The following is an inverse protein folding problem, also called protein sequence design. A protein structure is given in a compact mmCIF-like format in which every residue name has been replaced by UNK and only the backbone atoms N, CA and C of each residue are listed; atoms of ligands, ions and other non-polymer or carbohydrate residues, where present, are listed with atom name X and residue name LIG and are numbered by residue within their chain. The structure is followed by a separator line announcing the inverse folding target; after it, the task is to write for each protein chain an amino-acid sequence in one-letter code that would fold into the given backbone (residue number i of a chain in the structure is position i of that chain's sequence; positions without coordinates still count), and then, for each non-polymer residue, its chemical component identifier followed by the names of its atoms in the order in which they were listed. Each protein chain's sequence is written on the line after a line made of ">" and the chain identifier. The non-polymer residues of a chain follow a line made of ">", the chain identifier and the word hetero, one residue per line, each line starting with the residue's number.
data_IF_822340753862
#
_entry.id   IF_822340753862
#
_cell.length_a   1.000
_cell.length_b   1.000
_cell.length_c   1.000
_cell.angle_alpha   90.00
_cell.angle_beta   90.00
_cell.angle_gamma   90.00
#
_symmetry.space_group_name_H-M   'P 1'
#
loop_
_entity.id
_entity.type
_entity.pdbx_description
1 polymer ?
#
# COMPACT_ATOMS: atom_id res chain seq x y z
N UNK A 1 9.37 12.05 7.91
CA UNK A 1 8.79 11.56 9.53
C UNK A 1 7.34 11.07 8.33
N UNK A 2 7.25 10.32 7.35
CA UNK A 2 6.05 10.11 7.05
C UNK A 2 6.38 8.42 6.33
N UNK A 3 5.42 7.64 6.72
CA UNK A 3 5.47 6.41 6.37
C UNK A 3 4.90 5.98 4.65
N UNK A 4 6.38 5.32 4.17
CA UNK A 4 6.72 5.93 2.95
C UNK A 4 7.24 4.38 2.18
N UNK A 5 6.89 4.05 1.20
CA UNK A 5 7.35 2.91 -0.03
C UNK A 5 7.26 3.47 -1.67
N UNK A 6 8.68 2.84 -2.17
CA UNK A 6 9.20 3.03 -3.70
C UNK A 6 8.40 2.01 -4.56
N UNK A 7 8.48 1.94 -5.63
CA UNK A 7 8.40 1.51 -6.67
C UNK A 7 9.12 1.99 -8.03
N UNK A 8 10.59 1.51 -7.97
CA UNK A 8 11.23 2.08 -9.47
C UNK A 8 11.36 0.89 -9.71
N UNK A 9 12.24 1.03 -11.18
CA UNK A 9 13.13 -0.14 -12.54
C UNK A 9 13.62 -0.97 -11.82
N UNK A 10 14.36 -0.88 -10.95
CA UNK A 10 15.79 -1.66 -10.54
C UNK A 10 15.26 -3.08 -9.18
N UNK A 11 13.58 -2.66 -8.65
CA UNK A 11 12.98 -3.35 -8.17
C UNK A 11 12.86 -4.55 -9.19
N UNK A 12 13.20 -6.09 -8.61
CA UNK A 12 12.43 -7.12 -8.67
C UNK A 12 10.90 -6.86 -8.81
N UNK A 13 10.44 -8.49 -9.33
CA UNK A 13 8.93 -8.26 -9.36
C UNK A 13 8.33 -8.80 -8.05
N UNK A 14 9.13 -9.73 -7.11
CA UNK A 14 8.82 -10.16 -6.06
C UNK A 14 9.10 -8.63 -5.21
N UNK A 15 9.98 -7.77 -5.09
CA UNK A 15 9.99 -6.75 -4.77
C UNK A 15 8.86 -5.37 -4.47
N UNK A 16 8.45 -5.46 -5.62
CA UNK A 16 7.37 -5.01 -6.22
C UNK A 16 5.85 -5.28 -5.85
N UNK A 17 5.96 -6.25 -5.84
CA UNK A 17 4.52 -7.06 -5.43
C UNK A 17 4.41 -6.71 -3.63
N UNK A 18 5.57 -6.79 -2.86
CA UNK A 18 5.67 -6.47 -1.48
C UNK A 18 5.12 -4.84 -1.01
N UNK A 19 6.08 -4.29 -1.82
CA UNK A 19 5.75 -3.24 -1.86
C UNK A 19 4.26 -2.67 -1.66
N UNK A 20 3.58 -3.42 -3.06
CA UNK A 20 1.83 -2.67 -3.06
C UNK A 20 1.09 -3.24 -1.89
N UNK A 21 1.66 -4.87 -1.75
CA UNK A 21 1.26 -4.98 -0.26
C UNK A 21 1.55 -4.81 0.80
N UNK A 22 2.44 -4.13 1.42
CA UNK A 22 2.36 -3.04 1.89
C UNK A 22 1.69 -1.81 2.40
N UNK A 23 1.61 -1.06 1.02
CA UNK A 23 0.77 -0.12 1.29
C UNK A 23 -0.71 -0.24 0.80
N UNK A 24 -0.68 -1.48 0.35
CA UNK A 24 -2.60 -1.37 0.50
C UNK A 24 -3.03 -2.12 1.58
N UNK A 25 -1.67 -2.96 2.91
CA UNK A 25 -2.03 -3.12 3.82
C UNK A 25 -1.97 -2.27 4.89
N UNK A 26 -2.05 -0.51 4.54
CA UNK A 26 -1.99 0.30 5.48
C UNK A 26 -0.50 0.77 5.98
N UNK A 27 0.47 0.15 5.89
CA UNK A 27 1.95 -0.25 6.77
C UNK A 27 2.39 0.44 6.11
N UNK A 28 2.50 0.81 4.89
CA UNK A 28 3.09 2.09 4.53
C UNK A 28 1.84 3.06 3.43
N UNK A 29 1.79 4.34 3.89
CA UNK A 29 0.84 5.26 4.12
C UNK A 29 1.14 5.76 2.91
N UNK A 30 2.34 6.23 1.97
CA UNK A 30 2.28 7.11 0.83
C UNK A 30 3.22 5.65 0.24
N UNK A 31 2.86 5.95 -1.57
CA UNK A 31 3.85 5.02 -2.24
C UNK A 31 4.17 6.00 -3.36
N UNK A 32 5.71 5.99 -3.57
CA UNK A 32 6.23 6.83 -4.77
C UNK A 32 6.12 5.96 -5.77
N UNK A 33 6.00 5.92 -7.01
CA UNK A 33 6.07 5.62 -8.43
C UNK A 33 6.60 5.90 -8.93
N UNK A 34 7.11 5.69 -10.81
CA UNK A 34 7.15 5.76 -11.24
C UNK A 34 6.70 4.86 -12.53
N UNK A 35 6.05 5.75 -13.96
CA UNK A 35 4.80 4.77 -14.60
C UNK A 35 5.72 3.43 -15.30
N UNK A 36 6.78 2.91 -15.29
CA UNK A 36 7.23 1.68 -15.61
C UNK A 36 7.19 0.81 -14.47
N UNK A 37 7.61 1.37 -13.00
CA UNK A 37 7.46 0.43 -12.16
C UNK A 37 6.27 -0.27 -11.68
N UNK A 38 5.49 1.00 -12.06
CA UNK A 38 3.92 0.54 -11.41
C UNK A 38 2.75 -0.58 -12.68
N UNK A 39 3.48 -0.68 -13.84
CA UNK A 39 2.81 -1.58 -15.21
C UNK A 39 2.59 -2.58 -14.40
N UNK A 40 1.56 -3.17 -14.61
CA UNK A 40 1.56 -4.75 -14.39
C UNK A 40 1.33 -5.09 -12.76
N UNK A 41 0.98 -4.02 -12.37
CA UNK A 41 0.62 -4.16 -10.67
C UNK A 41 -0.93 -3.56 -10.75
N UNK A 42 -1.31 -4.57 -9.56
CA UNK A 42 -2.99 -4.04 -9.48
C UNK A 42 -3.20 -3.23 -8.68
N UNK A 43 -3.42 -1.83 -8.35
CA UNK A 43 -3.55 -0.73 -7.76
C UNK A 43 -4.20 -0.29 -7.45
N UNK A 44 -5.17 -0.23 -6.92
CA UNK A 44 -6.76 0.52 -6.76
C UNK A 44 -7.19 0.99 -5.97
N UNK A 45 -8.41 1.88 -5.46
CA UNK A 45 -8.91 1.97 -4.19
C UNK A 45 -8.42 3.19 -3.66
N UNK A 46 -6.88 4.11 -3.75
CA UNK A 46 -6.54 4.89 -3.77
C UNK A 46 -7.61 6.16 -3.42
N UNK A 47 -7.34 6.53 -2.14
CA UNK A 47 -7.99 7.86 -1.44
C UNK A 47 -7.64 9.59 -2.41
N UNK A 48 -6.30 8.88 -2.56
CA UNK A 48 -5.60 10.48 -3.16
C UNK A 48 -4.72 10.06 -4.12
N UNK A 49 -4.51 10.43 -5.54
CA UNK A 49 -3.30 10.35 -6.35
C UNK A 49 -2.72 12.01 -6.64
N UNK A 50 -1.30 11.65 -6.85
CA UNK A 50 -0.24 13.34 -6.68
C UNK A 50 0.37 12.27 -7.61
N UNK A 51 0.35 13.40 -9.21
CA UNK A 51 1.35 13.55 -9.89
C UNK A 51 1.77 14.77 -9.80
N UNK A 52 3.19 14.00 -9.15
CA UNK A 52 4.56 15.02 -8.97
C UNK A 52 5.10 15.80 -10.17
N UNK A 53 5.38 14.83 -11.55
CA UNK A 53 5.72 15.33 -12.75
C UNK A 53 4.36 15.13 -13.64
N UNK A 54 3.96 16.14 -14.55
CA UNK A 54 2.99 15.66 -15.52
C UNK A 54 3.55 15.08 -16.10
N UNK A 55 3.27 13.84 -16.86
CA UNK A 55 3.24 12.96 -18.15
C UNK A 55 2.61 13.62 -18.92
N UNK A 56 3.25 13.40 -20.52
CA UNK A 56 3.32 14.18 -21.37
C UNK A 56 1.74 13.45 -22.41
N UNK A 57 2.23 12.20 -22.01
CA UNK A 57 0.66 11.50 -22.92
C UNK A 57 -0.25 11.54 -22.02
N UNK A 58 -1.55 11.87 -22.34
CA UNK A 58 -3.17 11.75 -21.86
C UNK A 58 -3.52 10.86 -21.28
N UNK A 59 -3.34 9.48 -22.09
CA UNK A 59 -3.40 8.15 -22.19
C UNK A 59 -2.38 7.90 -20.62
N UNK A 60 -1.95 7.75 -20.29
CA UNK A 60 -0.71 7.87 -18.64
C UNK A 60 -1.50 8.27 -17.92
N UNK A 61 -1.63 10.15 -18.59
CA UNK A 61 -2.28 10.36 -16.84
C UNK A 61 -4.02 9.80 -16.50
N UNK A 62 -4.19 9.82 -17.56
CA UNK A 62 -5.95 8.68 -17.28
C UNK A 62 -5.54 7.83 -16.26
N UNK A 63 -4.48 7.01 -17.05
CA UNK A 63 -4.15 5.58 -16.00
C UNK A 63 -3.85 5.69 -14.70
N UNK A 64 -2.94 7.16 -14.56
CA UNK A 64 -2.89 7.64 -13.18
C UNK A 64 -3.50 7.37 -12.31
N UNK A 65 -4.47 8.35 -12.49
CA UNK A 65 -5.87 9.18 -11.90
C UNK A 65 -6.74 8.08 -11.89
N UNK A 66 -7.13 7.08 -12.86
CA UNK A 66 -7.98 5.81 -12.92
C UNK A 66 -7.24 5.11 -11.71
N UNK A 67 -6.40 5.39 -10.80
CA UNK A 67 -6.16 4.50 -9.65
C UNK A 67 -6.70 4.90 -8.52
N UNK A 68 -7.31 6.46 -8.38
CA UNK A 68 -8.57 6.57 -7.40
C UNK A 68 -10.00 6.82 -8.18
N UNK A 69 -11.38 6.86 -6.95
CA UNK A 69 -12.39 7.31 -8.11
C UNK A 69 -13.06 6.44 -8.77
N UNK A 70 -12.93 4.75 -8.45
CA UNK A 70 -13.53 4.05 -9.14
C UNK A 70 -14.95 3.50 -8.44
N UNK A 71 -16.10 3.16 -9.35
CA UNK A 71 -17.47 2.96 -8.82
C UNK A 71 -17.83 4.30 -8.16
N UNK A 72 -18.66 3.96 -6.86
CA UNK A 72 -18.92 4.86 -6.13
C UNK A 72 -18.06 5.62 -4.95
N UNK A 73 -16.61 5.44 -5.14
CA UNK A 73 -15.70 5.68 -4.19
C UNK A 73 -15.57 7.19 -4.74
N UNK A 74 -15.37 8.01 -3.66
CA UNK A 74 -14.95 9.69 -3.63
C UNK A 74 -13.11 9.03 -4.02
N UNK A 75 -12.94 9.73 -4.47
CA UNK A 75 -11.16 9.96 -5.56
C UNK A 75 -10.99 11.61 -5.05
N UNK A 76 -9.61 11.81 -5.24
CA UNK A 76 -8.75 12.80 -5.48
C UNK A 76 -7.74 12.68 -6.30
N UNK A 77 -7.21 13.24 -7.34
CA UNK A 77 -5.94 13.57 -7.92
C UNK A 77 -5.77 14.95 -8.29
N UNK A 78 -4.49 15.02 -7.74
CA UNK A 78 -3.70 16.10 -7.59
C UNK A 78 -2.66 16.63 -8.42
N UNK A 79 -2.22 17.56 -9.57
CA UNK A 79 -1.83 17.45 -10.84
C UNK A 79 -0.73 18.76 -10.15
N UNK A 80 0.91 18.63 -9.62
CA UNK A 80 1.61 19.67 -9.50
C UNK A 80 2.30 19.86 -11.31
N UNK A 81 2.19 21.14 -11.43
CA UNK A 81 2.71 22.03 -12.64
C UNK A 81 3.52 23.47 -12.42
N UNK A 82 4.65 23.56 -13.35
CA UNK A 82 5.06 25.10 -13.46
C UNK A 82 5.24 25.52 -14.41
N UNK A 83 5.53 26.90 -14.62
CA UNK A 83 5.61 27.61 -16.28
C UNK A 83 6.13 26.65 -16.86
N UNK A 84 7.17 25.54 -16.73
CA UNK A 84 7.90 24.71 -17.96
C UNK A 84 6.91 23.66 -18.12
N UNK A 85 5.83 23.74 -17.91
CA UNK A 85 4.54 22.24 -18.04
C UNK A 85 3.61 22.73 -19.01
N UNK A 86 3.83 23.66 -19.33
CA UNK A 86 2.80 24.52 -20.62
C UNK A 86 1.98 23.84 -21.24
N UNK A 87 3.08 22.59 -22.16
CA UNK A 87 2.30 21.77 -23.52
C UNK A 87 1.57 20.17 -23.04
N UNK A 88 2.58 19.99 -21.17
CA UNK A 88 1.71 19.15 -20.85
C UNK A 88 0.35 19.39 -20.31
N UNK A 89 0.37 20.27 -19.43
CA UNK A 89 -0.60 20.63 -19.14
C UNK A 89 -2.13 21.48 -19.40
N UNK A 90 -2.34 21.79 -20.88
CA UNK A 90 -3.04 22.17 -21.10
C UNK A 90 -4.34 20.85 -21.75
N UNK A 91 -4.26 20.03 -21.60
CA UNK A 91 -5.13 18.31 -21.34
C UNK A 91 -5.67 18.95 -20.13
N UNK A 92 -4.94 18.67 -18.68
CA UNK A 92 -5.18 18.64 -17.81
C UNK A 92 -6.36 20.23 -17.58
N UNK A 93 -5.67 21.39 -17.75
CA UNK A 93 -6.43 22.84 -16.81
C UNK A 93 -7.43 22.77 -17.36
N UNK A 94 -7.83 21.81 -18.74
CA UNK A 94 -9.20 22.21 -19.42
C UNK A 94 -10.15 21.66 -18.63
N UNK A 95 -9.89 20.48 -18.03
CA UNK A 95 -10.82 19.79 -17.46
C UNK A 95 -10.62 19.25 -15.85
N UNK A 96 -9.67 19.86 -15.04
CA UNK A 96 -9.30 19.94 -14.16
C UNK A 96 -9.81 21.60 -13.15
N UNK A 97 -9.74 21.82 -12.16
CA UNK A 97 -10.04 22.86 -10.91
C UNK A 97 -8.42 23.23 -10.85
N UNK A 98 -8.08 24.46 -10.69
CA UNK A 98 -7.04 25.47 -10.81
C UNK A 98 -6.81 25.85 -9.47
N UNK A 99 -5.66 25.63 -8.74
CA UNK A 99 -5.17 26.33 -7.56
C UNK A 99 -4.22 27.02 -7.23
N UNK A 100 -3.25 27.97 -6.41
CA UNK A 100 -2.59 28.42 -6.64
C UNK A 100 -1.74 27.47 -4.74
N UNK A 101 -0.23 27.66 -5.18
CA UNK A 101 0.37 26.58 -4.12
C UNK A 101 0.12 27.76 -2.65
N UNK A 102 0.03 29.21 -3.11
CA UNK A 102 -0.10 30.09 -1.77
C UNK A 102 -0.91 29.77 -0.98
N UNK A 103 -2.62 29.16 -1.71
CA UNK A 103 -3.45 29.60 -1.35
C UNK A 103 -3.83 27.98 -0.21
N UNK A 104 -3.18 27.17 -0.36
CA UNK A 104 -2.68 25.72 0.36
C UNK A 104 -2.14 26.00 1.92
N UNK A 105 -3.40 25.17 2.45
CA UNK A 105 -2.49 25.39 4.33
C UNK A 105 -1.57 24.40 4.32
N UNK A 106 -0.27 24.27 4.53
CA UNK A 106 0.44 23.63 4.82
C UNK A 106 1.52 23.32 6.30
N UNK A 107 0.86 22.31 7.06
CA UNK A 107 1.42 21.83 8.03
C UNK A 107 2.68 21.38 7.93
N UNK A 108 3.84 21.47 8.29
CA UNK A 108 4.93 21.59 8.48
C UNK A 108 5.49 19.95 8.98
N UNK A 109 4.39 19.99 10.47
CA UNK A 109 4.40 19.08 11.39
C UNK A 109 4.03 18.29 11.34
N UNK A 110 2.91 18.10 10.37
CA UNK A 110 2.32 16.89 9.61
C UNK A 110 2.82 15.61 9.60
N UNK A 111 2.36 14.27 10.24
CA UNK A 111 3.34 13.33 9.89
C UNK A 111 2.46 12.09 9.37
N UNK A 112 2.34 11.29 8.12
CA UNK A 112 1.43 9.94 7.94
C UNK A 112 2.10 9.20 8.07
N UNK A 113 1.96 8.90 9.52
CA UNK A 113 2.24 7.60 10.05
C UNK A 113 1.30 6.68 9.26
N UNK A 114 1.96 5.15 9.86
CA UNK A 114 1.19 3.86 10.19
C UNK A 114 0.92 3.18 11.30
N UNK A 115 -0.57 3.14 11.16
CA UNK A 115 -0.75 2.19 12.98
C UNK A 115 -0.54 0.68 12.49
N UNK A 116 -0.19 0.61 11.41
CA UNK A 116 -0.14 -1.12 11.00
C UNK A 116 1.29 -1.21 10.51
N UNK A 117 1.86 -2.70 10.74
CA UNK A 117 2.48 -3.44 10.12
C UNK A 117 2.57 -4.26 9.53
N UNK A 118 3.28 -4.93 8.38
CA UNK A 118 2.85 -6.11 8.19
C UNK A 118 3.57 -7.47 7.78
N UNK A 119 3.19 -8.46 8.77
CA UNK A 119 3.69 -9.75 9.51
C UNK A 119 3.53 -10.41 7.71
N UNK A 120 4.60 -10.81 7.49
CA UNK A 120 5.18 -11.90 6.59
C UNK A 120 4.80 -13.39 7.23
N UNK A 121 4.20 -14.14 6.74
CA UNK A 121 4.56 -15.81 6.89
C UNK A 121 4.67 -16.41 5.17
N UNK A 122 6.33 -17.26 5.60
CA UNK A 122 6.41 -18.57 4.90
C UNK A 122 5.38 -19.48 4.54
N UNK A 123 4.54 -18.91 3.70
CA UNK A 123 3.38 -20.17 3.64
C UNK A 123 2.50 -19.75 3.11
N UNK A 124 1.64 -20.27 1.49
CA UNK A 124 0.63 -19.38 1.37
C UNK A 124 -0.09 -21.22 0.62
N UNK A 125 -0.51 -20.32 -0.52
CA UNK A 125 -2.10 -21.52 -1.00
C UNK A 125 -1.59 -22.76 -1.21
N UNK A 126 0.03 -23.07 -1.92
CA UNK A 126 0.91 -24.20 -2.07
C UNK A 126 0.51 -24.78 -0.63
N UNK A 127 0.89 -24.34 0.39
CA UNK A 127 0.96 -24.99 1.50
C UNK A 127 -0.26 -25.08 2.43
N UNK A 128 -1.26 -25.46 1.55
CA UNK A 128 -2.60 -25.21 1.57
C UNK A 128 -2.87 -24.76 3.42
N UNK A 129 -2.69 -23.63 2.60
CA UNK A 129 -2.73 -21.77 4.17
C UNK A 129 -4.00 -21.43 3.41
N UNK A 130 -4.93 -21.05 4.20
CA UNK A 130 -5.96 -19.66 4.31
C UNK A 130 -6.20 -18.64 5.37
N UNK A 131 -6.98 -17.73 4.42
CA UNK A 131 -7.07 -16.71 5.85
C UNK A 131 -7.82 -16.84 7.35
N UNK A 132 -8.72 -17.58 6.74
CA UNK A 132 -9.30 -18.26 7.99
C UNK A 132 -8.06 -18.95 9.39
N UNK A 133 -7.21 -19.84 8.47
CA UNK A 133 -6.06 -20.65 9.63
C UNK A 133 -5.13 -19.36 10.10
N UNK A 134 -5.01 -18.14 9.71
CA UNK A 134 -4.32 -17.51 10.37
C UNK A 134 -5.00 -16.57 10.93
N UNK A 135 -6.30 -16.25 10.95
CA UNK A 135 -6.64 -15.46 11.78
C UNK A 135 -7.57 -16.71 12.76
N UNK A 136 -7.88 -17.32 12.78
CA UNK A 136 -8.16 -18.35 13.71
C UNK A 136 -6.70 -18.65 14.80
N UNK A 137 -5.88 -18.65 14.47
CA UNK A 137 -4.60 -18.95 15.04
C UNK A 137 -4.07 -17.54 15.73
N UNK A 138 -4.34 -16.34 15.72
CA UNK A 138 -4.30 -15.29 16.14
C UNK A 138 -5.08 -14.59 16.72
N UNK A 139 -6.50 -14.96 16.63
CA UNK A 139 -7.68 -14.83 17.47
C UNK A 139 -7.52 -15.65 18.68
N UNK A 140 -7.68 -16.97 18.43
CA UNK A 140 -7.91 -18.12 19.37
C UNK A 140 -6.39 -18.80 20.68
N UNK A 141 -5.46 -18.50 19.51
CA UNK A 141 -4.22 -19.31 20.00
C UNK A 141 -3.58 -17.94 20.42
N UNK A 142 -3.40 -16.93 20.20
CA UNK A 142 -2.59 -15.74 20.35
C UNK A 142 -3.02 -14.62 21.24
N UNK A 143 -4.16 -15.06 21.10
CA UNK A 143 -5.82 -13.61 21.99
C UNK A 143 -5.23 -12.37 21.08
N UNK A 144 -4.94 -12.34 20.02
CA UNK A 144 -5.49 -10.99 19.57
C UNK A 144 -7.07 -10.86 19.09
N UNK A 145 -7.34 -9.54 19.56
CA UNK A 145 -8.56 -8.48 19.28
C UNK A 145 -8.62 -9.09 17.82
N UNK A 146 -9.94 -9.11 16.80
CA UNK A 146 -10.07 -9.08 15.51
C UNK A 146 -10.04 -7.72 15.27
N UNK A 147 -10.12 -6.70 15.43
CA UNK A 147 -9.95 -5.41 15.57
C UNK A 147 -8.62 -4.64 15.19
N UNK A 148 -7.57 -5.33 15.61
CA UNK A 148 -5.98 -5.45 15.26
C UNK A 148 -5.36 -5.99 14.80
N UNK A 149 -6.35 -6.84 13.42
CA UNK A 149 -5.99 -7.42 12.27
C UNK A 149 -6.70 -6.92 11.14
N UNK A 150 -6.07 -6.11 10.04
CA UNK A 150 -6.83 -5.98 8.68
C UNK A 150 -6.63 -6.72 8.29
N UNK A 151 -5.88 -6.29 7.00
CA UNK A 151 -5.89 -7.35 5.45
C UNK A 151 -4.89 -8.41 5.56
N UNK A 152 -5.54 -9.64 5.31
CA UNK A 152 -4.83 -10.59 5.15
C UNK A 152 -4.71 -11.63 3.55
N UNK A 153 -3.56 -10.80 2.81
CA UNK A 153 -2.80 -11.36 1.29
C UNK A 153 -2.46 -12.54 1.61
N UNK A 154 -2.80 -13.84 0.93
CA UNK A 154 -2.34 -15.04 0.57
C UNK A 154 -1.64 -15.16 -1.09
N UNK A 155 -0.56 -15.38 -1.13
CA UNK A 155 0.17 -15.72 -2.37
C UNK A 155 0.19 -16.94 -2.23
N UNK A 156 0.79 -17.52 -3.81
CA UNK A 156 1.64 -18.81 -3.74
C UNK A 156 2.06 -19.30 -2.96
N UNK A 157 3.06 -18.82 -2.20
CA UNK A 157 4.22 -19.04 -1.32
C UNK A 157 4.06 -18.78 -0.14
N UNK A 158 3.57 -17.59 -0.29
CA UNK A 158 3.96 -16.69 1.09
C UNK A 158 2.29 -16.29 1.67
N UNK A 159 2.02 -15.02 2.72
CA UNK A 159 0.92 -14.70 3.44
C UNK A 159 1.58 -13.17 4.12
N UNK A 160 0.79 -12.23 4.11
CA UNK A 160 1.27 -11.12 4.94
C UNK A 160 -0.47 -10.94 5.51
N UNK A 161 -0.33 -10.04 6.54
CA UNK A 161 -1.11 -9.78 7.04
C UNK A 161 -0.82 -8.34 8.06
N UNK A 162 -1.62 -7.34 7.90
CA UNK A 162 -1.72 -5.89 8.84
C UNK A 162 -1.79 -6.42 9.63
N UNK A 163 -1.30 -6.08 10.71
CA UNK A 163 -1.67 -6.13 12.40
C UNK A 163 -1.12 -4.68 12.83
N UNK A 164 -1.66 -4.30 13.73
CA UNK A 164 -1.67 -3.10 14.60
C UNK A 164 -0.24 -3.16 15.35
N UNK A 165 0.58 -1.79 15.03
CA UNK A 165 1.43 -2.31 15.98
C UNK A 165 1.72 -2.34 17.46
N UNK A 166 0.59 -2.04 18.54
CA UNK A 166 0.51 -2.39 19.11
C UNK A 166 0.45 -4.13 19.61
N UNK A 167 0.36 -4.56 18.92
CA UNK A 167 0.28 -6.00 18.89
C UNK A 167 1.55 -7.05 18.09
N UNK A 168 1.74 -6.38 17.40
CA UNK A 168 2.94 -6.77 16.41
C UNK A 168 4.00 -7.94 16.69
N UNK A 169 4.85 -7.45 17.92
CA UNK A 169 5.97 -7.45 18.40
C UNK A 169 5.23 -8.77 19.56
N UNK A 170 3.97 -9.23 20.14
CA UNK A 170 3.28 -10.19 20.79
C UNK A 170 3.19 -11.04 19.89
N UNK A 171 2.70 -10.92 18.16
CA UNK A 171 2.33 -12.32 17.36
C UNK A 171 3.61 -12.79 16.98
N UNK A 172 4.61 -11.73 16.63
CA UNK A 172 6.06 -12.14 16.19
C UNK A 172 6.79 -13.09 17.16
N UNK A 173 6.58 -12.91 18.68
CA UNK A 173 7.28 -13.43 19.48
C UNK A 173 6.47 -14.94 19.71
N UNK A 174 5.36 -14.61 19.87
CA UNK A 174 4.49 -15.89 19.67
C UNK A 174 4.34 -17.16 18.55
N UNK A 175 4.04 -16.46 17.15
CA UNK A 175 4.38 -17.12 16.27
C UNK A 175 5.66 -18.08 16.37
N UNK A 176 6.85 -18.43 16.76
CA UNK A 176 8.10 -19.03 17.66
C UNK A 176 7.62 -19.93 17.93
N UNK A 177 7.23 -20.27 19.09
CA UNK A 177 6.79 -21.37 19.53
C UNK A 177 4.75 -21.75 19.11
N UNK A 178 4.44 -21.00 18.78
CA UNK A 178 2.90 -21.87 18.34
C UNK A 178 2.92 -22.53 16.42
N UNK A 179 2.08 -22.76 16.33
CA UNK A 179 1.83 -23.40 15.02
C UNK A 179 0.62 -22.99 14.56
N UNK A 180 0.60 -22.74 12.93
CA UNK A 180 -0.46 -22.98 12.60
C UNK A 180 -1.19 -23.83 11.31
N UNK A 181 -2.04 -24.41 11.84
CA UNK A 181 -2.50 -25.83 10.95
C UNK A 181 -1.69 -27.28 11.35
N UNK A 182 -1.17 -26.98 12.73
CA UNK A 182 -0.31 -28.11 13.17
C UNK A 182 1.19 -28.06 12.75
N UNK A 183 1.26 -26.82 11.89
CA UNK A 183 2.96 -26.74 11.45
C UNK A 183 3.32 -25.76 11.77
N UNK A 184 4.71 -25.59 12.08
CA UNK A 184 5.57 -24.33 12.41
C UNK A 184 5.87 -23.21 10.71
N UNK A 185 5.72 -22.36 10.73
CA UNK A 185 6.44 -21.19 9.48
C UNK A 185 7.28 -20.04 10.23
N UNK A 186 7.94 -19.80 9.36
CA UNK A 186 9.14 -19.00 9.61
C UNK A 186 8.03 -17.56 9.28
N UNK A 187 8.30 -16.33 9.87
CA UNK A 187 7.73 -15.37 10.10
C UNK A 187 8.87 -14.23 10.44
N UNK A 188 8.44 -12.88 9.37
CA UNK A 188 9.57 -11.60 9.72
C UNK A 188 8.64 -9.98 9.61
N UNK A 189 8.58 -9.47 10.19
CA UNK A 189 7.86 -8.38 9.54
C UNK A 189 8.46 -7.48 8.29
N UNK A 190 7.57 -7.13 7.06
CA UNK A 190 7.99 -6.68 6.44
C UNK A 190 8.31 -5.40 6.31
N UNK A 191 9.62 -4.69 6.06
CA UNK A 191 10.22 -3.25 5.92
C UNK A 191 9.92 -2.92 4.75
#
# INVERSE_FOLDING_TARGET
>A
GHSTIDIHGDLDQRDRNESVIAFSNGSRRIMVATDVASRGLDIKDIELVINYDLPFDPEVYTHRIGRTGRADAKGTAISLYGPRDSEKCAYITSQARTAQMKDLRVDAEFKMLSEYETLCINGGKKTKLRAGDILGTLCKEIGIEPKMIGKINITDTKSYVALHHTVTDKVFKALKKTTIKKKKYIAWILN
#
